data_IF_778004730354
#
_entry.id   IF_778004730354
#
_cell.length_a   1.000
_cell.length_b   1.000
_cell.length_c   1.000
_cell.angle_alpha   90.00
_cell.angle_beta   90.00
_cell.angle_gamma   90.00
#
_symmetry.space_group_name_H-M   'P 1'
#
loop_
_entity.id
_entity.type
_entity.pdbx_description
1 polymer ?
#
# COMPACT_ATOMS: atom_id res chain seq x y z
N UNK A 1 12.61 -9.53 -7.08
CA UNK A 1 12.43 -8.23 -7.11
C UNK A 1 11.72 -7.28 -5.96
N UNK A 2 12.33 -6.65 -5.61
CA UNK A 2 11.90 -5.67 -4.14
C UNK A 2 10.69 -4.89 -4.30
N UNK A 3 9.92 -5.01 -3.69
CA UNK A 3 8.75 -4.49 -3.42
C UNK A 3 8.35 -3.51 -1.78
N UNK A 4 7.75 -2.22 -1.78
CA UNK A 4 7.51 -1.70 -0.64
C UNK A 4 6.27 -1.28 -0.49
N UNK A 5 4.91 -1.51 0.57
CA UNK A 5 4.54 -0.58 1.00
C UNK A 5 4.51 0.16 1.74
N UNK A 6 3.62 1.34 2.18
CA UNK A 6 4.24 2.22 3.16
C UNK A 6 3.07 3.48 3.45
N UNK A 7 2.13 3.45 4.03
CA UNK A 7 1.51 4.77 4.37
C UNK A 7 2.50 5.80 5.22
N UNK A 8 2.27 6.77 4.38
CA UNK A 8 2.94 8.04 4.05
C UNK A 8 2.75 9.28 5.35
N UNK A 9 1.56 8.88 6.05
CA UNK A 9 0.98 9.85 6.70
C UNK A 9 0.96 11.62 6.70
N UNK A 10 -0.37 11.93 6.51
CA UNK A 10 -0.13 12.86 5.89
C UNK A 10 -0.66 14.40 6.36
N UNK A 11 -0.39 13.70 7.69
CA UNK A 11 -0.31 14.98 8.78
C UNK A 11 1.12 15.49 9.12
N UNK A 12 1.32 16.13 9.87
CA UNK A 12 2.59 16.82 10.63
C UNK A 12 3.38 17.34 9.51
N UNK A 13 4.64 17.44 9.84
CA UNK A 13 5.51 17.80 8.32
C UNK A 13 6.29 16.92 7.45
N UNK A 14 4.91 16.79 6.80
CA UNK A 14 4.62 15.94 5.78
C UNK A 14 5.83 16.43 4.80
N UNK A 15 5.99 17.62 4.21
CA UNK A 15 7.31 17.57 2.96
C UNK A 15 8.67 17.35 3.77
N UNK A 16 9.05 17.54 5.07
CA UNK A 16 10.38 16.98 5.10
C UNK A 16 10.86 15.91 5.76
N UNK A 17 9.61 14.96 5.95
CA UNK A 17 9.42 13.53 5.89
C UNK A 17 9.44 12.88 4.72
N UNK A 18 8.69 13.64 3.79
CA UNK A 18 8.96 12.93 2.32
C UNK A 18 9.97 12.84 1.44
N UNK A 19 10.58 14.08 1.95
CA UNK A 19 11.99 14.38 1.17
C UNK A 19 13.22 13.41 1.87
N UNK A 20 12.79 13.10 3.44
CA UNK A 20 13.57 11.91 3.92
C UNK A 20 13.35 10.55 3.17
N UNK A 21 12.57 10.17 3.56
CA UNK A 21 11.55 9.29 2.75
C UNK A 21 12.09 9.14 1.25
N UNK A 22 12.42 9.81 0.32
CA UNK A 22 12.66 9.77 -0.70
C UNK A 22 14.19 9.38 -0.67
N UNK A 23 14.63 10.26 0.44
CA UNK A 23 15.96 10.17 -0.30
C UNK A 23 16.53 8.59 0.22
N UNK A 24 15.99 8.65 1.31
CA UNK A 24 15.86 6.52 1.90
C UNK A 24 16.00 5.88 0.59
N UNK A 25 14.78 5.99 -0.06
CA UNK A 25 14.03 5.09 -1.33
C UNK A 25 15.45 5.01 -2.27
N UNK A 26 15.79 6.59 -2.63
CA UNK A 26 16.64 6.79 -3.76
C UNK A 26 18.40 6.16 -3.44
N UNK A 27 18.48 5.43 -2.02
CA UNK A 27 20.08 4.44 -1.35
C UNK A 27 19.36 3.70 -1.77
N UNK A 28 18.22 2.78 -1.67
CA UNK A 28 17.74 1.83 -1.22
C UNK A 28 17.80 0.43 -2.53
N UNK A 29 17.59 -0.47 -2.74
CA UNK A 29 17.34 -1.36 -3.50
C UNK A 29 16.37 -2.09 -4.05
N UNK A 30 15.17 -1.39 -3.19
CA UNK A 30 13.60 -1.97 -3.74
C UNK A 30 13.20 -0.98 -5.06
N UNK A 31 12.77 -2.09 -6.11
CA UNK A 31 12.47 -1.93 -7.76
C UNK A 31 10.89 -1.06 -7.75
N UNK A 32 9.96 -1.48 -6.78
CA UNK A 32 8.29 -0.75 -6.82
C UNK A 32 8.27 -0.55 -5.42
N UNK A 33 7.49 0.79 -5.13
CA UNK A 33 7.03 1.59 -4.42
C UNK A 33 5.72 2.23 -4.28
N UNK A 34 4.82 1.49 -3.57
CA UNK A 34 3.38 1.84 -3.26
C UNK A 34 3.23 2.76 -1.86
N UNK A 35 3.28 3.96 -2.26
CA UNK A 35 2.44 4.54 -1.02
C UNK A 35 0.99 4.93 -0.36
N UNK A 36 0.84 5.66 0.44
CA UNK A 36 -0.39 5.91 0.72
C UNK A 36 -0.60 6.86 1.60
N UNK A 37 -1.78 8.00 1.11
CA UNK A 37 -1.34 9.38 2.19
C UNK A 37 -0.84 10.07 1.61
N UNK A 38 -0.25 10.22 0.44
CA UNK A 38 -0.36 10.95 -0.19
C UNK A 38 -0.48 12.08 -1.00
N UNK A 39 -1.42 12.99 -0.31
CA UNK A 39 -2.30 13.78 -0.36
C UNK A 39 -2.47 14.85 -1.65
N UNK A 40 -1.21 15.66 -2.21
CA UNK A 40 -1.31 16.37 -2.95
C UNK A 40 0.20 16.01 -4.06
N UNK A 41 -0.43 16.19 -5.01
CA UNK A 41 0.33 16.37 -6.53
C UNK A 41 1.69 16.71 -6.26
N UNK A 42 1.90 17.89 -5.18
CA UNK A 42 3.10 18.83 -4.76
C UNK A 42 4.08 17.71 -4.25
N UNK A 43 3.38 16.94 -3.37
CA UNK A 43 3.64 15.71 -2.01
C UNK A 43 4.82 14.68 -3.44
N UNK A 44 3.97 14.14 -4.54
CA UNK A 44 3.98 13.31 -5.50
C UNK A 44 5.12 14.23 -6.46
N UNK A 45 5.24 14.88 -6.81
CA UNK A 45 6.83 15.73 -7.21
C UNK A 45 7.69 15.49 -6.08
N UNK A 46 7.47 16.37 -5.06
CA UNK A 46 8.95 16.12 -3.82
C UNK A 46 9.52 14.95 -3.69
N UNK A 47 8.65 13.83 -3.77
CA UNK A 47 8.94 12.08 -4.00
C UNK A 47 9.82 12.13 -5.16
N UNK A 48 9.14 12.49 -6.27
CA UNK A 48 9.76 11.95 -7.56
C UNK A 48 11.44 12.91 -7.37
N UNK A 49 11.43 13.93 -7.11
CA UNK A 49 13.06 14.74 -7.33
C UNK A 49 13.84 14.14 -5.83
N UNK A 50 13.46 13.98 -5.12
CA UNK A 50 14.24 13.03 -3.81
C UNK A 50 14.25 11.66 -3.93
N UNK A 51 13.68 11.13 -4.95
CA UNK A 51 14.14 9.51 -5.25
C UNK A 51 14.51 9.20 -7.39
N UNK A 52 15.66 10.13 -7.20
CA UNK A 52 15.34 10.18 -9.07
C UNK A 52 15.54 8.95 -9.63
N UNK A 53 16.44 7.88 -8.75
CA UNK A 53 16.36 6.31 -9.01
C UNK A 53 14.72 5.63 -9.88
N UNK A 54 13.43 6.14 -9.12
CA UNK A 54 12.28 6.54 -9.61
C UNK A 54 12.03 6.62 -10.99
N UNK A 55 12.01 6.15 -11.92
CA UNK A 55 12.21 6.88 -13.05
C UNK A 55 10.49 7.25 -13.12
N UNK A 56 9.76 6.08 -13.28
CA UNK A 56 8.39 6.06 -13.80
C UNK A 56 7.92 6.33 -12.19
N UNK A 57 6.29 7.22 -12.20
CA UNK A 57 5.64 7.57 -11.10
C UNK A 57 4.07 7.45 -12.13
N UNK A 58 3.28 6.66 -11.16
CA UNK A 58 1.56 6.76 -11.55
C UNK A 58 1.06 6.93 -10.35
N UNK A 59 0.09 8.04 -10.36
CA UNK A 59 -0.65 8.60 -9.21
C UNK A 59 -1.47 9.55 -10.34
N UNK A 60 -3.19 9.30 -9.55
CA UNK A 60 -4.00 10.06 -10.46
C UNK A 60 -4.55 11.66 -9.85
N UNK A 61 -5.36 12.22 -10.21
CA UNK A 61 -5.67 14.04 -9.74
C UNK A 61 -4.98 14.81 -9.87
N UNK A 62 -5.18 16.28 -9.93
CA UNK A 62 -4.61 17.71 -10.61
C UNK A 62 -3.98 18.36 -9.46
N UNK A 63 -4.49 18.50 -8.29
CA UNK A 63 -4.17 18.81 -7.11
C UNK A 63 -4.08 18.18 -6.39
N UNK A 64 -5.33 17.47 -5.79
CA UNK A 64 -4.95 16.29 -4.62
C UNK A 64 -5.17 14.97 -5.23
N UNK A 65 -4.29 14.01 -5.12
CA UNK A 65 -4.58 12.70 -5.18
C UNK A 65 -5.57 12.01 -5.09
N UNK A 66 -5.78 11.61 -6.17
CA UNK A 66 -7.05 9.95 -5.69
C UNK A 66 -6.65 8.97 -4.83
N UNK A 67 -7.23 8.90 -3.99
CA UNK A 67 -7.14 7.79 -2.62
C UNK A 67 -5.68 8.22 -2.22
N UNK A 68 -4.70 9.44 -2.26
CA UNK A 68 -3.65 9.68 -1.90
C UNK A 68 -2.68 8.58 -2.33
N UNK A 69 -2.71 7.53 -3.02
CA UNK A 69 -1.83 6.75 -3.75
C UNK A 69 -0.83 7.01 -4.82
N UNK A 70 0.58 6.68 -4.53
CA UNK A 70 1.59 7.04 -5.09
C UNK A 70 2.06 5.64 -5.38
N UNK A 71 2.41 5.32 -7.07
CA UNK A 71 3.02 4.28 -7.48
C UNK A 71 4.54 4.60 -7.92
N UNK A 72 5.92 4.69 -7.14
CA UNK A 72 6.82 4.70 -7.61
C UNK A 72 7.71 3.53 -8.42
N UNK A 73 8.53 3.49 -9.76
CA UNK A 73 8.91 1.96 -10.00
C UNK A 73 10.31 2.58 -10.64
N UNK A 74 11.09 1.57 -10.62
CA UNK A 74 12.33 1.95 -11.88
C UNK A 74 12.26 1.41 -13.12
N UNK A 75 11.21 0.49 -13.03
CA UNK A 75 10.92 0.09 -14.49
C UNK A 75 9.72 0.53 -15.27
N UNK A 76 9.20 0.11 -16.37
CA UNK A 76 8.12 1.18 -17.01
C UNK A 76 6.96 0.87 -16.77
N UNK A 77 6.30 1.59 -16.37
CA UNK A 77 4.91 1.39 -16.11
C UNK A 77 4.15 1.58 -17.29
N UNK A 78 3.48 0.37 -18.01
CA UNK A 78 2.68 0.16 -19.14
C UNK A 78 1.21 0.70 -19.26
N UNK A 79 0.77 0.74 -18.25
CA UNK A 79 -0.78 0.46 -18.25
C UNK A 79 -1.09 1.45 -16.63
N UNK A 80 -1.92 1.70 -16.76
CA UNK A 80 -2.25 2.95 -15.13
C UNK A 80 -4.02 2.89 -15.69
N UNK A 81 -4.81 3.04 -13.97
CA UNK A 81 -5.96 3.06 -13.53
C UNK A 81 -6.22 3.76 -12.25
N UNK A 82 -7.01 4.07 -12.05
CA UNK A 82 -7.59 4.50 -10.66
C UNK A 82 -8.91 4.82 -10.63
N UNK A 83 -9.07 3.56 -9.48
CA UNK A 83 -10.82 2.70 -9.50
C UNK A 83 -11.32 3.25 -8.42
N UNK A 84 -12.48 4.54 -7.96
CA UNK A 84 -12.91 4.73 -6.91
C UNK A 84 -13.41 3.67 -6.17
N UNK A 85 -13.46 2.99 -4.64
CA UNK A 85 -14.35 2.71 -4.14
C UNK A 85 -15.77 3.18 -4.02
N UNK A 86 -16.68 2.48 -3.75
CA UNK A 86 -18.59 2.99 -3.21
C UNK A 86 -18.10 3.62 -2.18
N UNK A 87 -18.85 4.79 -2.03
CA UNK A 87 -19.20 5.63 -0.72
C UNK A 87 -19.92 4.55 -0.32
N UNK A 88 -19.60 4.24 0.88
CA UNK A 88 -20.41 3.16 1.73
C UNK A 88 -20.17 4.23 2.96
N UNK A 89 -21.73 4.22 3.71
CA UNK A 89 -21.77 4.83 5.18
C UNK A 89 -21.92 6.21 5.33
N UNK A 90 -21.61 6.86 6.32
CA UNK A 90 -21.94 8.25 6.37
C UNK A 90 -20.97 9.12 6.08
N UNK A 91 -20.99 10.44 6.34
CA UNK A 91 -20.52 11.58 5.24
C UNK A 91 -18.76 11.74 6.28
N UNK A 92 -17.72 11.18 6.00
CA UNK A 92 -16.27 11.75 6.94
C UNK A 92 -15.35 12.08 6.28
N UNK A 93 -14.04 13.01 6.55
CA UNK A 93 -13.07 13.60 6.03
C UNK A 93 -12.45 12.64 4.83
N UNK A 94 -12.97 11.01 5.19
CA UNK A 94 -12.28 10.17 3.83
C UNK A 94 -12.62 9.96 2.88
N UNK A 95 -14.25 10.68 2.54
CA UNK A 95 -14.31 11.24 1.78
C UNK A 95 -14.35 11.97 0.71
N UNK A 96 -13.15 12.82 1.22
CA UNK A 96 -12.58 13.84 0.51
C UNK A 96 -11.15 12.64 -0.10
N UNK A 97 -10.53 12.21 0.66
CA UNK A 97 -9.49 11.22 0.11
C UNK A 97 -9.98 10.50 -1.06
N UNK A 98 -11.48 10.16 -1.17
CA UNK A 98 -11.78 9.10 -2.61
C UNK A 98 -10.95 7.63 -1.96
N UNK A 99 -11.02 6.91 -1.27
CA UNK A 99 -10.35 5.82 -1.29
C UNK A 99 -10.78 4.63 -2.29
N UNK A 100 -9.57 3.65 -3.10
CA UNK A 100 -9.84 3.35 -3.83
C UNK A 100 -8.65 2.48 -4.50
N UNK A 101 -8.93 2.00 -5.35
CA UNK A 101 -7.23 1.19 -5.98
C UNK A 101 -6.82 1.61 -6.83
N UNK A 102 -5.29 1.58 -6.80
CA UNK A 102 -4.53 2.28 -8.09
C UNK A 102 -4.09 0.72 -8.56
N UNK A 103 -4.30 0.40 -10.15
CA UNK A 103 -3.70 -0.48 -10.74
C UNK A 103 -2.64 -0.37 -11.73
N UNK A 104 -1.65 -0.96 -11.59
CA UNK A 104 -0.55 -0.34 -12.63
C UNK A 104 -0.01 -1.61 -12.75
N UNK A 105 0.55 -2.31 -14.23
CA UNK A 105 0.59 -3.06 -15.35
C UNK A 105 2.34 -2.49 -15.29
N UNK A 106 3.91 -3.03 -14.69
CA UNK A 106 4.88 -2.82 -14.47
C UNK A 106 6.21 -3.44 -15.06
N UNK A 107 6.57 -3.42 -16.37
CA UNK A 107 7.09 -4.07 -17.12
C UNK A 107 8.85 -4.87 -16.65
N UNK A 108 8.60 -5.71 -15.96
CA UNK A 108 10.10 -6.15 -14.88
C UNK A 108 11.02 -6.83 -15.73
N UNK A 109 12.25 -7.03 -15.56
CA UNK A 109 12.92 -8.15 -15.87
C UNK A 109 12.27 -9.61 -16.31
N UNK A 110 11.40 -9.99 -15.36
CA UNK A 110 11.08 -11.23 -15.23
C UNK A 110 9.76 -11.31 -16.10
N UNK A 111 9.70 -10.35 -16.86
CA UNK A 111 8.18 -9.72 -17.16
C UNK A 111 7.21 -9.30 -16.62
N UNK A 112 5.86 -9.17 -16.77
CA UNK A 112 4.43 -7.87 -16.53
C UNK A 112 4.11 -8.23 -15.18
N UNK A 113 4.27 -7.32 -14.38
CA UNK A 113 3.69 -7.45 -12.90
C UNK A 113 2.33 -6.70 -12.77
N UNK A 114 1.11 -7.10 -12.40
CA UNK A 114 -0.16 -6.12 -12.09
C UNK A 114 0.20 -5.98 -10.42
N UNK A 115 0.35 -4.43 -10.32
CA UNK A 115 0.69 -3.90 -8.45
C UNK A 115 -0.62 -2.90 -8.42
N UNK A 116 -1.30 -3.77 -7.33
CA UNK A 116 -2.51 -2.84 -7.03
C UNK A 116 -2.39 -2.47 -5.43
N UNK A 117 -1.84 -1.06 -5.63
CA UNK A 117 -1.57 -0.14 -4.17
C UNK A 117 -3.02 0.53 -3.85
N UNK A 118 -3.42 0.29 -2.58
CA UNK A 118 -4.81 0.39 -1.82
C UNK A 118 -4.61 1.12 -0.71
N UNK A 119 -5.76 1.78 -0.29
CA UNK A 119 -6.16 2.19 1.08
C UNK A 119 -7.54 2.02 1.40
N UNK A 120 -8.06 1.39 2.15
CA UNK A 120 -8.98 0.82 2.97
C UNK A 120 -9.59 2.15 3.96
N UNK A 121 -11.09 2.12 4.46
CA UNK A 121 -11.46 3.11 5.30
C UNK A 121 -11.13 2.57 6.55
N UNK A 122 -10.62 3.62 7.36
CA UNK A 122 -9.85 2.89 8.67
C UNK A 122 -11.16 2.77 9.56
N UNK A 123 -10.64 1.34 10.46
CA UNK A 123 -11.55 1.49 11.71
C UNK A 123 -10.92 2.20 12.66
N UNK A 124 -12.17 2.76 13.56
CA UNK A 124 -11.65 3.60 14.39
C UNK A 124 -12.73 3.25 16.25
N UNK A 125 -12.89 2.09 16.25
CA UNK A 125 -13.46 1.77 17.48
C UNK A 125 -13.14 0.03 17.99
N UNK A 126 -11.70 0.08 17.08
CA UNK A 126 -10.79 -1.12 17.62
C UNK A 126 -11.68 -2.63 17.30
N UNK A 127 -12.93 -2.34 16.59
CA UNK A 127 -13.89 -4.00 16.71
C UNK A 127 -14.00 -4.29 15.29
N UNK A 128 -13.27 -5.24 14.70
CA UNK A 128 -12.95 -5.85 13.71
C UNK A 128 -14.25 -6.71 13.45
N UNK A 129 -15.01 -7.23 14.33
CA UNK A 129 -15.72 -8.17 14.11
C UNK A 129 -16.72 -7.82 12.85
N UNK A 130 -17.61 -8.78 12.34
CA UNK A 130 -18.13 -8.87 11.29
C UNK A 130 -19.60 -8.37 11.08
N UNK A 131 -19.72 -7.66 12.57
CA UNK A 131 -21.13 -7.17 12.91
C UNK A 131 -20.51 -5.27 13.06
N UNK A 132 -19.50 -5.49 12.71
CA UNK A 132 -19.44 -4.01 12.78
C UNK A 132 -18.82 -2.93 11.90
N UNK A 133 -19.63 -1.67 11.72
CA UNK A 133 -20.15 -0.86 10.85
C UNK A 133 -18.75 -0.48 9.98
N UNK A 134 -17.94 -0.67 10.53
CA UNK A 134 -16.48 -0.07 9.90
C UNK A 134 -15.76 -1.22 9.27
N UNK A 135 -16.08 -2.79 9.47
CA UNK A 135 -15.71 -3.56 8.98
C UNK A 135 -16.84 -4.00 8.05
N UNK A 136 -18.00 -3.49 8.09
CA UNK A 136 -18.90 -3.91 6.54
C UNK A 136 -18.71 -2.85 5.36
N UNK A 137 -17.94 -1.82 6.13
CA UNK A 137 -17.51 -0.86 5.08
C UNK A 137 -16.75 -1.48 4.06
N UNK A 138 -15.46 -1.67 4.67
CA UNK A 138 -14.22 -2.44 4.84
C UNK A 138 -14.46 -3.72 3.77
N UNK A 139 -15.07 -4.61 4.03
CA UNK A 139 -15.90 -5.99 3.54
C UNK A 139 -16.51 -5.41 1.62
N UNK A 140 -17.06 -4.17 1.79
CA UNK A 140 -17.74 -3.88 0.74
C UNK A 140 -16.82 -3.58 -0.33
N UNK A 141 -15.55 -2.74 0.17
CA UNK A 141 -14.37 -1.87 -0.52
C UNK A 141 -13.39 -3.41 -1.70
N UNK A 142 -13.31 -4.45 0.03
CA UNK A 142 -12.82 -5.79 -0.63
C UNK A 142 -13.42 -6.04 -1.71
N UNK A 143 -14.90 -6.45 -1.87
CA UNK A 143 -15.63 -7.02 -2.89
C UNK A 143 -14.88 -6.33 -3.94
N UNK A 144 -15.41 -5.06 -3.93
CA UNK A 144 -14.26 -4.35 -5.46
C UNK A 144 -13.44 -4.65 -5.74
N UNK A 145 -12.59 -4.89 -4.76
CA UNK A 145 -10.99 -4.92 -5.05
C UNK A 145 -11.27 -6.49 -5.35
N UNK A 146 -11.30 -7.31 -5.04
CA UNK A 146 -11.79 -8.82 -5.39
C UNK A 146 -12.30 -8.37 -6.87
N UNK A 147 -13.42 -7.93 -6.94
CA UNK A 147 -14.16 -7.85 -8.81
C UNK A 147 -12.89 -7.48 -9.83
N UNK A 148 -11.87 -6.08 -8.73
CA UNK A 148 -11.11 -5.30 -10.07
C UNK A 148 -9.90 -6.64 -10.39
N UNK A 149 -9.65 -7.50 -9.12
CA UNK A 149 -9.08 -8.64 -9.16
C UNK A 149 -9.23 -9.61 -10.37
N UNK A 150 -10.12 -10.32 -9.87
CA UNK A 150 -10.80 -11.23 -10.89
C UNK A 150 -10.68 -10.41 -12.46
N UNK A 151 -11.18 -9.48 -13.21
CA UNK A 151 -10.69 -8.48 -14.59
C UNK A 151 -9.32 -8.65 -14.50
N UNK A 152 -8.25 -8.72 -14.30
CA UNK A 152 -7.21 -8.97 -14.35
C UNK A 152 -6.67 -10.31 -15.14
N UNK A 153 -6.41 -10.46 -16.76
CA UNK A 153 -5.54 -11.74 -17.11
C UNK A 153 -5.25 -12.66 -16.56
N UNK A 154 -5.77 -13.52 -16.28
CA UNK A 154 -5.07 -14.43 -15.23
C UNK A 154 -3.62 -15.12 -15.93
N UNK A 155 -3.03 -14.82 -17.04
CA UNK A 155 -1.67 -14.82 -17.25
C UNK A 155 -0.84 -14.35 -16.95
N UNK A 156 -1.22 -13.18 -16.28
CA UNK A 156 -0.62 -11.98 -15.40
C UNK A 156 -0.33 -12.25 -13.73
N UNK A 157 1.14 -12.22 -13.15
CA UNK A 157 0.95 -12.50 -11.80
C UNK A 157 0.60 -10.82 -11.35
N UNK A 158 0.00 -10.85 -9.77
CA UNK A 158 -0.87 -9.71 -9.25
C UNK A 158 -0.13 -10.21 -8.02
N UNK A 159 -0.03 -8.61 -7.22
CA UNK A 159 0.79 -8.12 -6.15
C UNK A 159 -0.31 -7.38 -5.40
N UNK A 160 -1.01 -7.38 -4.25
CA UNK A 160 -2.21 -6.24 -3.74
C UNK A 160 -1.38 -5.58 -2.61
N UNK A 161 -1.20 -4.72 -2.35
CA UNK A 161 -0.10 -3.53 -1.70
C UNK A 161 -1.28 -2.78 -1.15
N UNK A 162 -1.07 -2.29 0.18
CA UNK A 162 -1.42 -0.84 0.99
C UNK A 162 -1.78 -1.51 2.53
N UNK A 163 -2.26 -0.51 3.57
CA UNK A 163 -3.15 -0.15 4.09
C UNK A 163 -4.29 -0.94 4.13
N UNK A 164 -4.68 -1.91 4.41
CA UNK A 164 -6.17 -2.21 4.09
C UNK A 164 -7.29 -2.55 5.85
N UNK A 165 -6.33 -1.34 6.73
CA UNK A 165 -7.17 -0.98 7.85
C UNK A 165 -7.82 -2.09 8.33
N UNK A 166 -7.24 -3.69 8.43
CA UNK A 166 -7.38 -4.31 8.96
C UNK A 166 -6.72 -5.69 9.66
N UNK A 167 -6.96 -6.01 10.84
CA UNK A 167 -5.95 -7.21 10.92
C UNK A 167 -5.74 -8.27 10.08
N UNK A 168 -4.42 -8.74 9.85
CA UNK A 168 -4.10 -9.70 9.28
C UNK A 168 -4.84 -10.98 9.42
N UNK A 169 -5.28 -10.83 10.84
CA UNK A 169 -5.89 -12.52 11.14
C UNK A 169 -7.46 -12.21 11.22
N UNK A 170 -7.95 -10.58 10.86
CA UNK A 170 -9.66 -10.60 10.33
C UNK A 170 -10.09 -11.42 9.49
N UNK A 171 -11.03 -12.33 10.13
CA UNK A 171 -12.37 -13.15 9.07
C UNK A 171 -12.69 -12.09 7.45
N UNK A 172 -12.63 -10.75 7.64
CA UNK A 172 -13.07 -10.19 6.53
C UNK A 172 -12.02 -10.29 5.35
N UNK A 173 -10.45 -10.02 5.97
CA UNK A 173 -9.72 -10.36 5.08
C UNK A 173 -8.82 -11.44 4.21
N UNK A 174 -9.36 -12.62 5.89
CA UNK A 174 -9.53 -14.15 5.31
C UNK A 174 -10.64 -14.29 4.00
N UNK A 175 -10.97 -13.93 4.47
CA UNK A 175 -12.41 -14.13 2.67
C UNK A 175 -12.03 -13.44 1.61
N UNK A 176 -11.43 -12.24 1.81
CA UNK A 176 -11.11 -11.85 0.73
C UNK A 176 -9.69 -12.35 0.23
N UNK A 177 -8.85 -12.82 0.77
CA UNK A 177 -7.72 -13.13 0.64
C UNK A 177 -7.97 -15.03 -0.78
N UNK A 178 -9.13 -15.90 0.05
CA UNK A 178 -9.44 -16.75 -0.16
C UNK A 178 -10.30 -16.47 -1.62
N UNK A 179 -11.05 -15.57 -1.74
CA UNK A 179 -12.02 -15.07 -2.90
C UNK A 179 -11.32 -14.80 -4.13
N UNK A 180 -10.51 -13.63 -3.31
CA UNK A 180 -9.46 -13.42 -4.90
C UNK A 180 -8.13 -14.28 -5.05
N UNK A 181 -8.01 -15.67 -4.37
CA UNK A 181 -6.99 -16.07 -4.78
C UNK A 181 -5.66 -15.51 -4.57
N UNK A 182 -5.26 -15.18 -3.39
CA UNK A 182 -4.46 -14.70 -3.29
C UNK A 182 -3.71 -15.16 -1.67
N UNK A 183 -2.42 -14.82 -1.52
CA UNK A 183 -1.45 -15.56 -0.81
C UNK A 183 -0.88 -13.83 -0.11
N UNK A 184 -0.92 -14.32 1.07
CA UNK A 184 -0.04 -13.60 2.30
C UNK A 184 1.12 -13.65 2.53
N UNK A 185 1.95 -12.39 1.99
CA UNK A 185 3.92 -13.45 1.98
C UNK A 185 4.06 -13.13 3.34
N UNK A 186 3.26 -12.55 4.62
CA UNK A 186 3.92 -12.74 5.75
C UNK A 186 2.65 -13.02 6.76
N UNK A 187 2.21 -14.34 6.01
CA UNK A 187 1.11 -14.92 6.79
C UNK A 187 1.74 -15.51 8.18
N UNK A 188 1.21 -15.47 9.08
CA UNK A 188 1.40 -15.69 10.37
C UNK A 188 2.39 -14.77 11.09
N UNK A 189 3.05 -13.81 10.77
CA UNK A 189 3.27 -12.36 11.10
C UNK A 189 2.11 -11.51 11.52
N UNK A 190 2.47 -11.26 12.94
CA UNK A 190 1.37 -10.35 13.89
C UNK A 190 1.90 -9.15 14.19
N UNK A 191 3.05 -8.83 13.73
CA UNK A 191 3.96 -7.98 14.31
C UNK A 191 3.11 -6.70 13.63
N UNK A 192 3.04 -5.73 14.74
CA UNK A 192 2.19 -4.22 14.47
C UNK A 192 3.04 -3.54 13.06
N UNK A 193 2.53 -3.33 12.20
CA UNK A 193 2.93 -2.21 10.93
C UNK A 193 2.38 -0.66 11.17
N UNK A 194 1.54 -0.91 12.47
CA UNK A 194 1.13 0.83 13.01
C UNK A 194 2.50 0.72 14.08
N UNK A 195 2.70 1.88 14.89
CA UNK A 195 3.62 2.37 15.78
C UNK A 195 2.80 2.29 17.07
N UNK A 196 3.29 1.40 18.36
CA UNK A 196 2.62 1.55 19.11
C UNK A 196 2.05 3.29 19.77
N UNK A 197 1.55 3.73 20.42
CA UNK A 197 1.36 4.50 21.01
C UNK A 197 0.47 4.55 22.70
N UNK A 198 0.91 5.52 23.26
CA UNK A 198 0.01 5.43 24.79
C UNK A 198 -1.24 5.06 24.49
N UNK A 199 -2.05 5.72 23.70
CA UNK A 199 -3.20 5.15 23.76
C UNK A 199 -3.67 3.77 22.70
N UNK A 200 -2.40 3.45 22.16
CA UNK A 200 -2.84 2.36 21.50
C UNK A 200 -1.58 1.67 21.53
N UNK A 201 -1.07 0.60 22.68
CA UNK A 201 0.27 0.27 22.80
C UNK A 201 -0.01 -1.26 21.65
N UNK A 202 -0.70 -1.43 21.48
CA UNK A 202 -0.84 -3.08 20.73
C UNK A 202 -1.70 -2.77 19.56
N UNK A 203 -0.76 -2.08 18.51
CA UNK A 203 -1.75 -2.11 17.33
C UNK A 203 -1.57 -3.44 16.23
N UNK A 204 -2.88 -3.64 15.52
CA UNK A 204 -2.51 -4.99 14.69
C UNK A 204 -1.52 -4.77 13.80
N UNK A 205 -1.47 -5.81 12.60
CA UNK A 205 -0.29 -5.33 11.87
C UNK A 205 -1.91 -5.41 10.27
N UNK A 206 -1.95 -4.01 9.69
CA UNK A 206 -2.40 -3.52 9.13
C UNK A 206 -2.18 -3.08 7.20
N UNK A 207 -0.90 -3.16 7.55
CA UNK A 207 -0.09 -3.25 6.15
C UNK A 207 -0.33 -4.60 5.51
N UNK A 208 -0.35 -5.03 4.46
CA UNK A 208 -0.37 -5.85 3.44
C UNK A 208 0.13 -6.18 2.58
N UNK A 209 0.89 -7.06 1.94
CA UNK A 209 1.39 -7.37 0.52
C UNK A 209 0.81 -8.81 0.18
N UNK A 210 -0.41 -9.08 -0.59
CA UNK A 210 -1.07 -10.04 -1.13
C UNK A 210 -0.28 -10.63 -2.47
N UNK A 211 -0.48 -11.83 -3.27
CA UNK A 211 0.31 -12.02 -3.96
C UNK A 211 -0.54 -13.65 -5.24
N UNK A 212 -1.12 -13.13 -5.88
CA UNK A 212 -1.44 -14.16 -6.90
C UNK A 212 -0.66 -14.55 -7.96
N UNK A 213 -0.90 -16.24 -8.16
CA UNK A 213 0.40 -16.17 -9.47
C UNK A 213 -0.10 -16.44 -10.63
N UNK A 214 0.55 -16.30 -11.49
CA UNK A 214 -0.13 -16.25 -13.10
C UNK A 214 -0.27 -17.81 -13.35
N UNK A 215 -1.40 -18.04 -14.43
CA UNK A 215 -1.34 -19.46 -14.98
C UNK A 215 0.23 -19.85 -15.33
N UNK A 216 0.27 -21.16 -15.10
CA UNK A 216 1.51 -21.60 -15.74
C UNK A 216 3.05 -21.40 -14.80
N UNK A 217 2.78 -20.18 -14.04
CA UNK A 217 3.98 -19.88 -13.25
C UNK A 217 3.53 -19.89 -11.65
N UNK A 218 5.01 -19.27 -10.88
CA UNK A 218 4.41 -19.24 -9.11
C UNK A 218 4.95 -18.24 -8.94
N UNK A 219 4.40 -17.52 -8.03
CA UNK A 219 4.93 -16.08 -7.88
C UNK A 219 5.18 -16.20 -6.08
N UNK A 220 6.60 -16.46 -5.66
CA UNK A 220 6.42 -16.71 -4.53
C UNK A 220 7.35 -15.35 -3.54
N UNK A 221 7.18 -15.08 -2.53
CA UNK A 221 7.63 -14.28 -1.48
C UNK A 221 7.90 -14.36 0.05
N UNK A 222 9.09 -13.24 0.28
CA UNK A 222 9.08 -13.35 1.78
C UNK A 222 8.92 -12.19 2.19
N UNK A 223 8.83 -11.17 3.55
CA UNK A 223 8.24 -9.72 3.67
C UNK A 223 9.07 -9.68 5.30
N UNK A 224 9.45 -8.33 5.45
CA UNK A 224 9.51 -8.10 6.69
C UNK A 224 9.69 -6.64 6.98
N UNK A 225 9.40 -5.95 8.11
CA UNK A 225 9.05 -4.69 8.68
C UNK A 225 10.57 -3.79 8.43
N UNK A 226 10.53 -2.18 7.38
CA UNK A 226 11.38 -1.68 7.19
C UNK A 226 11.37 0.02 7.82
N UNK A 227 11.84 1.03 7.68
CA UNK A 227 11.60 2.00 8.13
C UNK A 227 11.27 2.16 9.85
N UNK A 228 12.03 1.39 10.36
CA UNK A 228 11.18 1.00 12.26
C UNK A 228 11.96 2.51 12.85
N UNK A 229 13.13 2.62 12.36
CA UNK A 229 13.72 3.76 13.58
C UNK A 229 13.39 5.15 12.87
N UNK A 230 14.38 6.28 14.47
CA UNK A 230 13.78 7.16 13.65
C UNK A 230 15.22 7.92 12.58
N UNK A 231 14.59 8.99 12.32
CA UNK A 231 15.35 9.58 10.87
C UNK A 231 15.96 10.83 11.08
N UNK A 232 16.99 11.71 11.00
CA UNK A 232 17.19 13.02 10.76
C UNK A 232 17.05 14.34 10.34
N UNK A 233 15.71 14.87 10.06
CA UNK A 233 15.69 15.78 9.04
C UNK A 233 16.62 16.85 9.22
N UNK A 234 17.17 17.65 8.04
CA UNK A 234 17.77 17.99 7.27
C UNK A 234 18.05 19.47 8.41
N UNK A 235 16.56 19.54 9.13
CA UNK A 235 16.99 20.76 10.52
C UNK A 235 17.72 20.33 11.80
N UNK A 236 17.96 18.93 11.62
CA UNK A 236 18.91 18.15 12.67
C UNK A 236 17.10 17.51 13.83
N UNK A 237 16.08 17.88 14.18
CA UNK A 237 14.94 17.19 14.15
C UNK A 237 15.12 15.70 14.07
N UNK A 238 14.90 14.72 15.10
CA UNK A 238 14.48 13.52 15.05
C UNK A 238 13.13 13.52 15.40
N UNK A 239 12.71 12.32 14.10
CA UNK A 239 11.46 11.66 13.77
C UNK A 239 10.98 10.38 13.07
N UNK A 240 10.24 9.71 13.35
CA UNK A 240 9.80 8.66 12.27
C UNK A 240 9.18 9.46 11.02
N UNK A 241 9.71 8.39 9.75
CA UNK A 241 8.87 8.51 8.58
C UNK A 241 7.57 8.83 8.36
N UNK A 242 6.65 7.49 9.67
CA UNK A 242 5.43 7.57 9.23
C UNK A 242 5.29 7.19 10.69
N UNK A 243 3.95 7.16 11.16
CA UNK A 243 3.24 5.95 12.33
C UNK A 243 2.52 5.04 11.67
N UNK A 244 3.19 4.56 10.57
CA UNK A 244 2.91 3.19 9.94
C UNK A 244 4.72 2.97 9.66
N UNK A 245 5.02 1.62 9.59
CA UNK A 245 6.53 1.31 9.33
C UNK A 245 5.98 0.73 7.76
N UNK A 246 7.38 0.63 7.00
CA UNK A 246 7.22 0.22 5.65
C UNK A 246 7.04 -1.42 5.71
N UNK A 247 6.56 -1.79 4.69
CA UNK A 247 6.43 -3.70 4.55
C UNK A 247 6.69 -3.93 3.27
N UNK A 248 8.13 -4.10 3.29
CA UNK A 248 9.15 -4.51 2.19
C UNK A 248 9.00 -6.05 1.65
N UNK A 249 8.51 -6.69 0.80
CA UNK A 249 9.32 -8.03 0.34
C UNK A 249 9.85 -8.09 -0.57
N UNK A 250 10.64 -9.47 -0.75
CA UNK A 250 11.26 -10.25 -1.43
C UNK A 250 10.27 -10.80 -2.76
N UNK A 251 10.09 -10.68 -3.62
CA UNK A 251 9.62 -11.46 -4.61
C UNK A 251 9.96 -12.19 -5.62
N UNK A 252 10.13 -13.67 -5.95
CA UNK A 252 10.80 -14.19 -6.94
C UNK A 252 9.36 -15.11 -7.65
N UNK A 253 9.77 -15.13 -9.09
CA UNK A 253 8.93 -15.62 -10.15
C UNK A 253 9.53 -17.27 -10.51
N UNK A 254 9.10 -18.34 -11.11
CA UNK A 254 9.26 -19.09 -11.05
C UNK A 254 8.26 -19.94 -11.95
N UNK A 255 9.13 -20.63 -13.20
CA UNK A 255 7.89 -21.51 -13.75
C UNK A 255 7.98 -23.25 -13.66
#
# INVERSE_FOLDING_TARGET
MRLLTMNALYTGDVPARLRALGAALDRSDLDIVCLQEVMYRRHARLLRRAAPAYRYVACSGTALLKGGLVLLSRWPISRYRFVRYPTTGPVRGELLMRKGAQLASVATPAGELVVVNTHLSANRDDDWSPTNRHTRIAAGELARLASLIAAVDPSLPVAVVGDLNLPRESAALTDFITAAGLSDVLAGDTRPTYRPTPGWPSPPALDHILIRSAAGETLTGSADLVFQEEVTLPDGRQTHLSDHYGVQAQLTRSK
#
